data_IF_809852070362
#
_entry.id   IF_809852070362
#
_cell.length_a   1.000
_cell.length_b   1.000
_cell.length_c   1.000
_cell.angle_alpha   90.00
_cell.angle_beta   90.00
_cell.angle_gamma   90.00
#
_symmetry.space_group_name_H-M   'P 1'
#
loop_
_entity.id
_entity.type
_entity.pdbx_description
1 polymer ?
#
# COMPACT_ATOMS: atom_id res chain seq x y z
N UNK A 1 -4.78 -6.57 8.95
CA UNK A 1 -4.17 -8.06 8.03
C UNK A 1 -3.95 -6.98 6.86
N UNK A 2 -2.67 -8.10 6.90
CA UNK A 2 -1.99 -7.65 5.50
C UNK A 2 -2.66 -8.46 4.40
N UNK A 3 -1.51 -7.29 3.26
CA UNK A 3 -2.02 -7.29 2.06
C UNK A 3 -0.97 -7.44 1.10
N UNK A 4 -1.18 -7.68 0.21
CA UNK A 4 0.06 -7.50 -0.85
C UNK A 4 -1.15 -6.88 -2.60
N UNK A 5 -0.55 -5.73 -2.52
CA UNK A 5 -1.82 -4.70 -3.38
C UNK A 5 -1.08 -4.48 -5.03
N UNK A 6 -1.25 -4.38 -5.71
CA UNK A 6 -0.70 -4.41 -7.10
C UNK A 6 -1.46 -3.23 -7.53
N UNK A 7 -1.06 -2.39 -7.84
CA UNK A 7 -1.71 -1.17 -8.21
C UNK A 7 -0.79 -0.03 -9.46
N UNK A 8 -1.54 0.81 -9.96
CA UNK A 8 -1.06 2.13 -10.70
C UNK A 8 -1.08 3.26 -10.11
N UNK A 9 0.95 4.02 -10.14
CA UNK A 9 1.36 4.89 -9.75
C UNK A 9 1.08 6.34 -10.30
N UNK A 10 -0.09 7.11 -9.28
CA UNK A 10 -1.06 8.09 -10.60
C UNK A 10 0.37 9.02 -10.18
N UNK A 11 1.05 9.62 -11.24
CA UNK A 11 1.99 10.68 -11.73
C UNK A 11 2.12 11.60 -12.78
N UNK A 12 2.47 12.47 -12.99
CA UNK A 12 2.23 13.47 -14.64
C UNK A 12 2.92 12.64 -15.64
N UNK A 13 2.99 11.39 -15.71
CA UNK A 13 4.23 10.61 -16.91
C UNK A 13 3.16 9.46 -17.13
N UNK A 14 3.56 9.62 -18.83
CA UNK A 14 2.23 9.10 -19.64
C UNK A 14 2.40 7.20 -19.49
N UNK A 15 2.95 6.86 -18.63
CA UNK A 15 3.20 5.22 -18.37
C UNK A 15 2.75 5.38 -16.84
N UNK A 16 1.48 4.38 -16.73
CA UNK A 16 1.47 4.95 -14.72
C UNK A 16 2.12 3.09 -14.85
N UNK A 17 3.61 3.13 -14.38
CA UNK A 17 4.08 2.05 -13.78
C UNK A 17 3.37 1.36 -13.09
N UNK A 18 3.08 -0.09 -13.31
CA UNK A 18 2.62 -1.07 -11.78
C UNK A 18 3.57 -1.52 -11.21
N UNK A 19 2.90 -0.96 -9.74
CA UNK A 19 3.59 -1.03 -8.41
C UNK A 19 3.25 -2.23 -7.68
N UNK A 20 4.02 -3.05 -6.60
CA UNK A 20 3.66 -3.66 -6.12
C UNK A 20 3.90 -3.49 -4.40
N UNK A 21 3.14 -3.76 -3.52
CA UNK A 21 3.49 -3.43 -2.10
C UNK A 21 2.79 -4.44 -1.20
N UNK A 22 3.08 -4.19 -0.35
CA UNK A 22 2.46 -5.26 1.04
C UNK A 22 2.20 -3.89 2.52
N UNK A 23 0.88 -3.85 2.33
CA UNK A 23 0.13 -2.40 2.97
C UNK A 23 -1.17 -3.26 4.21
N UNK A 24 -1.24 -2.68 4.81
CA UNK A 24 -3.10 -2.69 5.27
C UNK A 24 -3.59 -1.77 5.11
N UNK A 25 -4.74 -2.10 5.22
CA UNK A 25 -5.89 -1.29 4.76
C UNK A 25 -6.42 -0.09 5.48
N UNK A 26 -5.68 0.75 5.83
CA UNK A 26 -6.25 2.08 6.78
C UNK A 26 -7.73 2.60 6.86
N UNK A 27 -8.20 3.41 5.86
CA UNK A 27 -9.39 3.17 5.32
C UNK A 27 -9.67 3.39 4.16
N UNK A 28 -11.49 3.40 3.92
CA UNK A 28 -11.75 3.25 2.34
C UNK A 28 -13.25 4.89 2.39
N UNK A 29 -12.82 5.41 1.43
CA UNK A 29 -13.55 6.24 1.64
C UNK A 29 -14.51 6.17 0.11
N UNK A 30 -15.82 5.83 0.56
CA UNK A 30 -16.60 5.57 -0.71
C UNK A 30 -17.44 7.00 -1.53
N UNK A 31 -17.15 7.97 -0.96
CA UNK A 31 -17.12 8.91 -1.26
C UNK A 31 -16.43 9.61 -2.58
N UNK A 32 -15.49 9.55 -2.21
CA UNK A 32 -13.85 10.05 -2.81
C UNK A 32 -13.60 8.61 -3.56
N UNK A 33 -14.12 7.60 -3.73
CA UNK A 33 -14.21 6.52 -4.79
C UNK A 33 -12.16 6.09 -4.02
N UNK A 34 -11.69 6.02 -2.81
CA UNK A 34 -10.06 5.91 -2.64
C UNK A 34 -10.17 5.26 -1.54
N UNK A 35 -8.68 4.28 -0.93
CA UNK A 35 -8.21 3.67 -0.80
C UNK A 35 -7.19 4.50 0.24
N UNK A 36 -7.19 4.16 1.19
CA UNK A 36 -5.62 4.91 2.15
C UNK A 36 -5.22 3.48 2.64
N UNK A 37 -3.93 3.35 2.49
CA UNK A 37 -2.89 2.14 2.37
C UNK A 37 -2.13 2.46 3.54
N UNK A 38 -1.53 2.05 4.59
CA UNK A 38 -0.46 1.90 5.28
C UNK A 38 0.51 1.16 5.46
N UNK A 39 1.83 0.77 5.33
CA UNK A 39 2.88 0.07 5.41
C UNK A 39 2.59 -0.95 6.10
N UNK A 40 2.54 -2.07 5.59
CA UNK A 40 2.51 -3.17 6.71
C UNK A 40 3.84 -3.96 7.56
N UNK A 41 3.65 -4.01 8.82
CA UNK A 41 4.95 -4.14 9.55
C UNK A 41 5.72 -5.89 8.97
N UNK A 42 6.05 -5.72 8.20
CA UNK A 42 6.25 -7.35 7.33
C UNK A 42 7.65 -7.20 7.37
N UNK A 43 8.89 -8.07 7.56
CA UNK A 43 9.82 -7.90 6.95
C UNK A 43 10.56 -8.20 5.56
N UNK A 44 9.66 -7.98 4.69
CA UNK A 44 9.85 -7.43 3.12
C UNK A 44 9.87 -6.04 3.62
N UNK A 45 9.23 -5.52 3.91
CA UNK A 45 9.17 -3.73 4.43
C UNK A 45 9.93 -3.33 4.68
N UNK A 46 11.05 -4.08 5.78
CA UNK A 46 11.87 -3.59 6.67
C UNK A 46 13.42 -3.25 5.74
N UNK A 47 13.47 -2.14 6.78
CA UNK A 47 15.37 -1.79 6.26
C UNK A 47 16.16 -3.03 6.62
N UNK A 48 16.01 -4.28 6.96
CA UNK A 48 17.02 -4.87 8.08
C UNK A 48 16.07 -6.27 8.71
N UNK A 49 16.65 -7.59 8.30
CA UNK A 49 15.55 -8.27 9.57
C UNK A 49 15.71 -7.91 10.79
N UNK A 50 14.34 -8.57 11.11
CA UNK A 50 13.94 -7.97 12.59
C UNK A 50 13.89 -6.87 13.13
N UNK A 51 14.26 -5.57 12.17
CA UNK A 51 14.14 -4.26 12.50
C UNK A 51 13.04 -3.80 11.97
N UNK A 52 12.22 -3.15 13.41
CA UNK A 52 10.74 -2.52 13.12
C UNK A 52 10.71 -1.39 12.18
N UNK A 53 10.23 -0.81 11.76
CA UNK A 53 9.51 0.27 10.66
C UNK A 53 10.11 1.64 11.75
N UNK A 54 10.48 2.51 10.88
CA UNK A 54 11.03 3.64 11.25
C UNK A 54 9.93 4.36 11.68
N UNK A 55 9.89 5.63 12.78
CA UNK A 55 8.69 6.88 12.44
C UNK A 55 8.59 7.36 10.80
N UNK A 56 8.71 7.50 10.75
CA UNK A 56 8.93 7.58 8.71
C UNK A 56 8.05 6.77 8.38
N UNK A 57 8.47 5.28 8.28
CA UNK A 57 7.72 4.09 7.23
C UNK A 57 6.20 3.88 7.82
N UNK A 58 6.28 4.10 9.49
CA UNK A 58 4.98 3.98 10.53
C UNK A 58 4.27 4.97 9.80
N UNK A 59 4.22 6.28 9.90
CA UNK A 59 3.47 7.28 9.45
C UNK A 59 3.14 7.57 7.62
N UNK A 60 3.84 6.63 6.55
CA UNK A 60 3.49 6.80 5.38
C UNK A 60 2.34 6.08 4.92
N UNK A 61 1.07 6.65 4.49
CA UNK A 61 0.48 6.34 3.72
C UNK A 61 0.14 6.45 2.35
N UNK A 62 0.00 5.47 1.35
CA UNK A 62 -0.56 5.64 0.18
C UNK A 62 -1.91 6.05 -0.18
N UNK A 63 -2.39 6.90 -0.96
CA UNK A 63 -3.91 6.71 -1.57
C UNK A 63 -4.00 6.32 -2.76
N UNK A 64 -4.92 5.44 -3.06
CA UNK A 64 -5.51 5.13 -4.49
C UNK A 64 -6.29 5.55 -5.14
N UNK A 65 -6.81 5.73 -6.12
CA UNK A 65 -8.38 5.45 -6.60
C UNK A 65 -8.84 4.28 -6.61
N UNK A 66 -10.49 3.54 -6.66
CA UNK A 66 -10.50 2.11 -6.58
C UNK A 66 -10.07 1.30 -8.01
N UNK A 67 -10.08 2.20 -9.13
CA UNK A 67 -9.81 1.50 -10.76
C UNK A 67 -8.03 1.69 -10.48
N UNK A 68 -7.19 2.12 -9.96
CA UNK A 68 -5.53 2.33 -9.40
C UNK A 68 -5.63 1.01 -9.22
N UNK A 69 -6.30 0.46 -8.65
CA UNK A 69 -6.08 -0.87 -7.29
C UNK A 69 -6.67 -2.06 -8.49
N UNK A 70 -5.41 -2.92 -9.03
CA UNK A 70 -5.63 -3.90 -10.06
C UNK A 70 -5.83 -4.71 -9.00
N UNK A 71 -5.58 -5.37 -7.93
CA UNK A 71 -5.60 -6.68 -7.36
C UNK A 71 -4.92 -6.49 -6.38
N UNK A 72 -5.82 -6.99 -4.56
CA UNK A 72 -5.32 -6.84 -3.37
C UNK A 72 -5.53 -8.66 -2.85
N UNK A 73 -4.40 -8.92 -2.67
CA UNK A 73 -4.11 -10.04 -2.07
C UNK A 73 -3.99 -10.05 -0.52
N UNK A 74 -5.09 -10.56 0.40
CA UNK A 74 -5.28 -10.39 1.69
C UNK A 74 -4.46 -12.22 2.25
N UNK A 75 -3.32 -11.86 3.00
CA UNK A 75 -2.80 -13.08 3.69
C UNK A 75 -3.73 -13.49 5.06
N UNK A 76 -4.49 -14.55 5.50
CA UNK A 76 -5.39 -15.09 6.35
C UNK A 76 -4.21 -15.61 7.43
N UNK A 77 -3.87 -15.66 8.68
CA UNK A 77 -3.15 -16.39 9.86
C UNK A 77 -3.51 -17.49 9.66
#
# INVERSE_FOLDING_TARGET
MAMRVQYHAEGDGLISDQMDGIFMLESVDIQAEHCVWKLADVNENRAGKGRPLNRKQKDWRLQTSFDAVMKATLYLD
#
